data_IF_679122098756
#
_entry.id   IF_679122098756
#
_cell.length_a   1.000
_cell.length_b   1.000
_cell.length_c   1.000
_cell.angle_alpha   90.00
_cell.angle_beta   90.00
_cell.angle_gamma   90.00
#
_symmetry.space_group_name_H-M   'P 1'
#
loop_
_entity.id
_entity.type
_entity.pdbx_description
1 polymer ?
#
# COMPACT_ATOMS: atom_id res chain seq x y z
N UNK A 1 33.79 35.07 -23.68
CA UNK A 1 33.36 34.15 -22.67
C UNK A 1 32.69 34.36 -21.71
N UNK A 2 31.61 33.98 -21.61
CA UNK A 2 30.42 34.13 -20.68
C UNK A 2 30.70 33.15 -19.56
N UNK A 3 30.73 33.95 -18.49
CA UNK A 3 30.63 33.78 -16.70
C UNK A 3 29.16 33.36 -16.29
N UNK A 4 29.26 31.86 -16.19
CA UNK A 4 28.07 31.63 -15.49
C UNK A 4 28.07 31.92 -14.26
N UNK A 5 27.19 32.33 -13.37
CA UNK A 5 26.82 32.80 -12.51
C UNK A 5 27.29 31.26 -11.74
N UNK A 6 27.79 31.47 -10.27
CA UNK A 6 27.75 30.23 -9.54
C UNK A 6 26.24 29.62 -9.12
N UNK A 7 25.65 28.50 -9.66
CA UNK A 7 24.25 28.12 -9.37
C UNK A 7 23.97 28.27 -7.90
N UNK A 8 22.88 28.55 -7.58
CA UNK A 8 23.00 28.80 -5.79
C UNK A 8 23.09 27.28 -5.22
N UNK A 9 23.85 27.12 -4.12
CA UNK A 9 23.89 26.15 -3.32
C UNK A 9 22.95 25.47 -2.33
N UNK A 10 22.12 24.25 -2.63
CA UNK A 10 20.87 23.34 -1.60
C UNK A 10 21.46 23.65 -0.67
N UNK A 11 20.54 23.87 0.45
CA UNK A 11 21.10 23.45 1.36
C UNK A 11 19.76 22.97 2.23
N UNK A 12 19.86 21.99 2.80
CA UNK A 12 18.96 20.87 3.87
C UNK A 12 18.78 21.77 4.83
N UNK A 13 17.17 22.42 5.07
CA UNK A 13 16.98 22.83 6.22
C UNK A 13 15.98 21.81 7.15
N UNK A 14 15.89 21.40 8.41
CA UNK A 14 14.60 20.62 8.74
C UNK A 14 14.61 21.27 10.38
N UNK A 15 13.41 21.26 10.85
CA UNK A 15 12.82 21.66 12.02
C UNK A 15 12.65 20.36 13.00
N UNK A 16 13.73 20.56 14.18
CA UNK A 16 13.18 19.36 15.18
C UNK A 16 12.25 19.12 15.91
N UNK A 17 11.41 18.27 16.35
CA UNK A 17 10.20 18.17 16.84
C UNK A 17 9.18 18.74 16.71
N UNK A 18 8.78 19.53 15.96
CA UNK A 18 7.86 20.13 15.40
C UNK A 18 6.66 20.19 16.16
N UNK A 19 6.34 18.34 15.57
CA UNK A 19 5.15 17.87 16.27
C UNK A 19 5.43 16.97 17.42
N UNK A 20 4.98 17.25 18.91
CA UNK A 20 5.02 15.72 19.64
C UNK A 20 4.34 14.63 19.08
N UNK A 21 5.22 13.46 19.49
CA UNK A 21 4.15 12.15 19.07
C UNK A 21 3.20 11.64 20.53
N UNK A 22 1.70 11.91 20.28
CA UNK A 22 1.04 11.54 21.29
C UNK A 22 -0.48 10.87 20.69
N UNK A 23 -0.73 10.05 21.80
CA UNK A 23 -2.79 9.89 21.46
C UNK A 23 -3.58 10.72 21.43
N UNK A 24 -3.38 12.04 22.58
CA UNK A 24 -4.38 13.04 22.45
C UNK A 24 -5.52 13.37 21.46
N UNK A 25 -4.59 13.39 20.29
CA UNK A 25 -5.19 14.00 19.41
C UNK A 25 -6.39 12.85 18.49
N UNK A 26 -5.50 11.52 18.76
CA UNK A 26 -6.64 10.06 17.97
C UNK A 26 -7.74 10.04 18.68
N UNK A 27 -8.21 10.63 20.22
CA UNK A 27 -9.22 10.87 21.09
C UNK A 27 -10.30 12.06 20.86
N UNK A 28 -9.88 12.66 19.48
CA UNK A 28 -10.67 13.95 19.55
C UNK A 28 -10.41 13.34 17.44
N UNK A 29 -11.23 13.09 16.95
CA UNK A 29 -11.73 12.54 15.22
C UNK A 29 -12.25 14.67 15.53
N UNK A 30 -11.63 14.37 13.65
CA UNK A 30 -11.59 15.96 13.32
C UNK A 30 -10.88 17.15 14.22
N UNK A 31 -9.88 16.53 14.97
CA UNK A 31 -8.99 18.09 15.63
C UNK A 31 -8.40 18.83 14.23
N UNK A 32 -8.46 18.75 12.89
CA UNK A 32 -7.67 18.95 11.81
C UNK A 32 -8.57 20.15 11.24
N UNK A 33 -9.66 20.10 11.98
CA UNK A 33 -10.74 21.04 11.32
C UNK A 33 -11.54 21.83 12.04
N UNK A 34 -11.70 23.62 11.93
CA UNK A 34 -12.19 24.14 13.10
C UNK A 34 -13.22 23.58 13.26
N UNK A 35 -14.22 23.39 12.15
CA UNK A 35 -15.67 22.92 11.95
C UNK A 35 -15.99 21.57 12.66
N UNK A 36 -15.04 20.89 12.48
CA UNK A 36 -16.00 19.77 12.82
C UNK A 36 -15.02 18.85 14.20
N UNK A 37 -14.25 19.79 14.95
CA UNK A 37 -13.39 19.51 16.34
C UNK A 37 -14.34 19.90 17.13
N UNK A 38 -15.69 20.51 17.20
CA UNK A 38 -16.97 20.67 18.21
C UNK A 38 -17.63 19.47 18.40
N UNK A 39 -17.73 18.21 17.75
CA UNK A 39 -17.95 17.04 17.66
C UNK A 39 -19.39 16.82 16.67
N UNK A 40 -20.03 15.64 17.02
CA UNK A 40 -20.95 15.36 16.05
C UNK A 40 -22.40 15.79 16.33
N UNK A 41 -23.17 17.14 15.75
CA UNK A 41 -24.30 17.80 16.11
C UNK A 41 -25.41 16.66 15.27
N UNK A 42 -24.56 16.16 13.82
CA UNK A 42 -25.52 15.34 12.89
C UNK A 42 -24.96 14.26 12.39
N UNK A 43 -25.58 13.11 11.58
CA UNK A 43 -24.95 12.38 11.13
C UNK A 43 -23.64 12.57 9.88
N UNK A 44 -24.53 14.12 9.33
CA UNK A 44 -23.71 14.89 8.20
C UNK A 44 -21.89 14.93 8.57
N UNK A 45 -21.46 14.98 9.95
CA UNK A 45 -20.18 15.20 10.45
C UNK A 45 -19.58 14.09 10.68
N UNK A 46 -19.96 13.17 10.34
CA UNK A 46 -19.22 11.30 10.45
C UNK A 46 -18.79 11.64 8.55
N UNK A 47 -19.65 12.17 7.83
CA UNK A 47 -19.40 12.37 6.31
C UNK A 47 -18.45 13.06 5.95
N UNK A 48 -18.22 14.15 6.67
CA UNK A 48 -17.52 15.64 6.82
C UNK A 48 -15.99 15.25 7.13
N UNK A 49 -16.09 14.50 8.44
CA UNK A 49 -14.56 13.72 8.92
C UNK A 49 -14.03 12.81 7.95
N UNK A 50 -14.49 12.74 7.06
CA UNK A 50 -13.56 11.20 6.39
C UNK A 50 -13.64 11.98 5.19
N UNK A 51 -14.63 13.00 4.36
CA UNK A 51 -14.07 13.78 3.16
C UNK A 51 -13.01 14.95 3.51
N UNK A 52 -12.82 15.04 4.44
CA UNK A 52 -12.36 16.49 4.77
C UNK A 52 -10.74 15.88 5.76
N UNK A 53 -10.46 15.09 5.42
CA UNK A 53 -9.44 14.08 6.02
C UNK A 53 -8.08 14.12 5.51
N UNK A 54 -8.02 14.13 3.99
CA UNK A 54 -6.63 14.37 3.15
C UNK A 54 -6.54 15.56 2.34
N UNK A 55 -7.72 16.53 2.68
CA UNK A 55 -7.99 17.83 2.41
C UNK A 55 -7.23 18.64 3.13
N UNK A 56 -5.44 18.75 2.70
CA UNK A 56 -4.85 19.64 3.74
C UNK A 56 -4.98 21.20 3.50
N UNK A 57 -5.21 21.59 2.70
CA UNK A 57 -5.35 22.77 2.25
C UNK A 57 -6.66 23.40 3.22
N UNK A 58 -7.64 22.66 3.55
CA UNK A 58 -8.49 23.36 4.50
C UNK A 58 -8.37 23.18 5.89
N UNK A 59 -7.48 22.22 6.24
CA UNK A 59 -6.57 22.20 7.69
C UNK A 59 -6.05 23.44 8.40
N UNK A 60 -5.40 23.98 7.59
CA UNK A 60 -4.63 25.30 7.56
C UNK A 60 -3.83 25.81 6.28
N UNK A 61 -3.50 27.21 6.36
CA UNK A 61 -3.13 27.74 5.01
C UNK A 61 -1.44 28.13 5.11
N UNK A 62 -0.88 27.48 6.31
CA UNK A 62 0.64 27.56 6.30
C UNK A 62 1.11 25.97 5.33
N UNK A 63 1.83 26.63 3.96
CA UNK A 63 1.83 25.90 2.80
C UNK A 63 3.04 25.16 3.61
N UNK A 64 4.30 25.22 4.39
CA UNK A 64 4.91 24.09 5.11
C UNK A 64 4.21 23.16 5.87
N UNK A 65 3.40 23.32 6.61
CA UNK A 65 2.50 22.64 7.16
C UNK A 65 2.06 21.64 6.36
N UNK A 66 1.23 22.05 5.35
CA UNK A 66 0.88 21.53 4.17
C UNK A 66 1.90 20.44 3.56
N UNK A 67 2.72 21.28 3.47
CA UNK A 67 4.17 20.12 2.47
C UNK A 67 4.46 19.32 3.28
N UNK A 68 4.75 19.95 4.58
CA UNK A 68 5.32 18.60 5.40
C UNK A 68 4.47 17.53 5.82
N UNK A 69 2.77 17.46 5.65
CA UNK A 69 1.70 16.52 5.90
C UNK A 69 1.80 15.76 4.19
N UNK A 70 1.53 16.40 3.19
CA UNK A 70 1.94 15.66 1.77
C UNK A 70 3.01 14.70 1.85
N UNK A 71 4.48 15.26 1.96
CA UNK A 71 5.97 14.66 2.20
C UNK A 71 5.14 13.08 3.39
N UNK A 72 4.81 13.43 3.83
CA UNK A 72 5.05 12.46 5.18
C UNK A 72 3.46 11.17 4.43
N UNK A 73 2.73 11.60 4.13
CA UNK A 73 1.75 10.90 3.57
C UNK A 73 2.08 10.03 2.43
N UNK A 74 3.18 10.36 1.72
CA UNK A 74 3.61 9.78 0.34
C UNK A 74 5.11 8.55 1.21
N UNK A 75 5.21 8.93 2.36
CA UNK A 75 5.64 7.89 2.96
C UNK A 75 4.61 6.29 3.52
N UNK A 76 3.88 7.13 4.26
CA UNK A 76 2.24 6.14 4.22
C UNK A 76 2.21 5.08 2.89
N UNK A 77 1.94 6.31 2.15
CA UNK A 77 1.48 5.32 0.33
C UNK A 77 2.77 4.33 0.31
N UNK A 78 4.00 4.93 0.64
CA UNK A 78 5.56 4.08 -0.14
C UNK A 78 5.01 2.75 1.03
N UNK A 79 5.15 2.79 2.20
CA UNK A 79 5.17 1.59 2.90
C UNK A 79 3.68 0.76 2.62
N UNK A 80 2.76 0.96 2.45
CA UNK A 80 1.51 0.25 1.68
C UNK A 80 1.74 -0.41 0.40
N UNK A 81 2.21 0.32 -0.56
CA UNK A 81 2.45 -0.37 -1.60
C UNK A 81 3.75 -1.52 -1.89
N UNK A 82 4.98 -1.24 -0.53
CA UNK A 82 5.74 -2.10 -0.10
C UNK A 82 5.16 -3.53 0.45
N UNK A 83 4.04 -2.77 1.75
CA UNK A 83 3.30 -4.13 2.08
C UNK A 83 2.79 -5.09 1.45
N UNK A 84 1.89 -3.98 0.25
CA UNK A 84 1.15 -5.06 -0.66
C UNK A 84 1.55 -5.57 -1.95
N UNK A 85 2.89 -5.48 -2.40
CA UNK A 85 4.04 -6.00 -2.94
C UNK A 85 4.72 -6.87 -2.54
N UNK A 86 5.21 -6.75 -1.16
CA UNK A 86 5.70 -8.42 -0.03
C UNK A 86 4.70 -9.16 0.06
N UNK A 87 3.26 -8.84 0.29
CA UNK A 87 2.11 -10.07 0.49
C UNK A 87 2.18 -10.70 -0.70
N UNK A 88 2.36 -10.30 -2.13
CA UNK A 88 2.04 -10.98 -3.48
C UNK A 88 3.26 -11.85 -3.61
N UNK A 89 4.47 -11.55 -3.11
CA UNK A 89 6.02 -12.75 -3.16
C UNK A 89 5.25 -13.49 -2.07
N UNK A 90 4.73 -13.33 -0.96
CA UNK A 90 5.04 -14.54 0.46
C UNK A 90 3.43 -15.26 -0.16
N UNK A 91 2.82 -14.82 -0.63
CA UNK A 91 1.49 -15.73 -1.08
C UNK A 91 2.37 -16.38 -2.34
N UNK A 92 3.25 -16.18 -3.31
CA UNK A 92 3.37 -16.78 -4.51
C UNK A 92 4.50 -18.10 -3.68
N UNK A 93 5.45 -17.80 -2.48
CA UNK A 93 6.63 -18.42 -2.07
C UNK A 93 5.83 -19.80 -1.03
N UNK A 94 4.53 -19.61 -0.67
CA UNK A 94 3.46 -20.25 0.61
C UNK A 94 2.42 -21.26 -0.01
N UNK A 95 1.61 -20.52 -0.49
CA UNK A 95 0.32 -20.46 -0.80
C UNK A 95 -0.06 -21.01 -2.96
N UNK A 96 1.45 -20.78 -3.43
CA UNK A 96 1.38 -20.94 -5.27
C UNK A 96 1.54 -22.53 -5.27
N UNK A 97 1.22 -22.55 -6.87
CA UNK A 97 1.77 -23.62 -7.80
C UNK A 97 3.10 -23.47 -8.46
N UNK A 98 3.73 -22.24 -7.97
CA UNK A 98 5.00 -21.34 -8.82
C UNK A 98 6.01 -22.25 -9.45
N UNK A 99 6.39 -23.40 -9.09
CA UNK A 99 7.56 -24.39 -9.27
C UNK A 99 6.85 -25.09 -10.43
N UNK A 100 5.37 -25.84 -10.13
CA UNK A 100 4.98 -26.58 -11.15
C UNK A 100 4.72 -25.64 -12.35
N UNK A 101 3.58 -24.53 -12.35
CA UNK A 101 4.18 -24.09 -13.36
C UNK A 101 5.08 -23.34 -14.15
N UNK A 102 6.44 -23.18 -13.41
CA UNK A 102 7.64 -23.16 -13.95
C UNK A 102 8.25 -24.30 -15.09
N UNK A 103 7.33 -25.51 -14.77
CA UNK A 103 7.81 -26.56 -15.18
C UNK A 103 6.92 -26.93 -16.91
N UNK A 104 5.36 -26.66 -16.42
CA UNK A 104 4.90 -26.69 -17.98
C UNK A 104 3.95 -25.39 -17.98
N UNK A 105 4.45 -24.11 -18.55
CA UNK A 105 3.39 -22.69 -17.75
C UNK A 105 2.56 -22.58 -19.18
N UNK A 106 2.48 -23.42 -20.21
CA UNK A 106 1.79 -23.73 -21.10
C UNK A 106 0.30 -24.55 -21.04
N UNK A 107 0.28 -25.02 -20.08
CA UNK A 107 -0.91 -25.86 -19.34
C UNK A 107 -1.32 -25.48 -17.94
N UNK A 108 -0.88 -25.70 -17.34
CA UNK A 108 -0.58 -24.90 -15.73
C UNK A 108 -1.05 -23.41 -15.95
N UNK A 109 -2.28 -23.08 -14.95
CA UNK A 109 -2.79 -22.39 -15.00
C UNK A 109 -2.36 -21.93 -13.43
N UNK A 110 -1.94 -20.12 -13.49
CA UNK A 110 -1.09 -19.62 -12.44
C UNK A 110 -2.06 -19.62 -10.86
N UNK A 111 -1.57 -19.80 -9.71
CA UNK A 111 -2.08 -19.96 -9.00
C UNK A 111 -1.63 -19.94 -7.65
N UNK A 112 -2.03 -18.38 -6.58
CA UNK A 112 -1.45 -18.09 -5.59
C UNK A 112 -2.36 -17.81 -4.64
N UNK A 113 -3.69 -18.40 -4.17
CA UNK A 113 -4.75 -17.72 -3.12
C UNK A 113 -5.35 -19.38 -3.20
N UNK A 114 -5.52 -19.42 -1.65
CA UNK A 114 -5.78 -20.95 -1.52
C UNK A 114 -7.79 -20.58 -0.36
N UNK A 115 -8.53 -21.12 -0.33
CA UNK A 115 -9.55 -20.69 0.32
C UNK A 115 -9.47 -21.64 1.20
N UNK A 116 -10.11 -21.16 2.77
CA UNK A 116 -10.18 -22.39 3.73
C UNK A 116 -11.37 -23.28 3.73
N UNK A 117 -11.30 -24.20 4.20
CA UNK A 117 -12.59 -24.94 3.80
C UNK A 117 -13.66 -24.75 4.67
N UNK A 118 -14.80 -24.10 4.99
CA UNK A 118 -15.20 -22.99 6.44
C UNK A 118 -16.80 -23.47 5.86
N UNK A 119 -17.35 -22.80 5.20
CA UNK A 119 -18.56 -22.85 4.46
C UNK A 119 -18.76 -23.85 3.23
N UNK A 120 -17.82 -24.26 2.82
CA UNK A 120 -18.38 -24.61 1.01
C UNK A 120 -17.44 -23.90 0.58
N UNK A 121 -17.16 -22.87 0.35
CA UNK A 121 -16.33 -22.12 -0.18
C UNK A 121 -15.07 -22.62 -1.21
N UNK A 122 -14.45 -23.70 -0.26
CA UNK A 122 -12.88 -24.56 -1.15
C UNK A 122 -13.84 -25.00 -2.66
N UNK A 123 -15.35 -24.83 -2.71
CA UNK A 123 -15.49 -25.21 -4.07
C UNK A 123 -14.74 -24.05 -5.03
N UNK A 124 -13.92 -22.59 -4.26
CA UNK A 124 -13.43 -21.92 -5.20
C UNK A 124 -11.71 -22.73 -5.26
N UNK A 125 -11.48 -23.47 -4.78
CA UNK A 125 -10.23 -23.84 -4.80
C UNK A 125 -10.18 -24.89 -6.53
N UNK A 126 -10.57 -24.45 -7.61
CA UNK A 126 -10.49 -24.85 -8.46
C UNK A 126 -9.19 -25.96 -8.80
N UNK A 127 -9.08 -27.11 -9.89
CA UNK A 127 -8.31 -28.15 -10.36
C UNK A 127 -7.12 -26.52 -10.96
N UNK A 128 -6.31 -26.20 -11.00
CA UNK A 128 -5.20 -25.36 -12.14
C UNK A 128 -4.21 -26.20 -12.73
N UNK A 129 -3.99 -27.47 -12.25
CA UNK A 129 -3.18 -28.33 -12.69
C UNK A 129 -1.64 -28.03 -11.82
N UNK A 130 -0.88 -29.11 -12.28
CA UNK A 130 0.36 -29.39 -10.92
C UNK A 130 0.12 -30.55 -9.93
N UNK A 131 -0.91 -30.49 -9.46
CA UNK A 131 -1.60 -31.14 -8.13
C UNK A 131 -1.90 -30.38 -7.77
N UNK A 132 -2.29 -28.84 -8.14
CA UNK A 132 -2.84 -27.94 -6.99
C UNK A 132 -3.83 -27.69 -7.24
N UNK A 133 -4.36 -27.13 -6.25
CA UNK A 133 -5.95 -26.58 -6.33
C UNK A 133 -6.24 -24.92 -5.55
N UNK A 134 -6.69 -24.25 -5.99
CA UNK A 134 -6.64 -22.86 -5.76
C UNK A 134 -7.38 -22.17 -6.65
N UNK A 135 -7.34 -20.54 -6.55
CA UNK A 135 -7.84 -19.46 -7.03
C UNK A 135 -6.68 -19.13 -8.50
N UNK A 136 -7.49 -19.54 -9.53
CA UNK A 136 -6.16 -19.23 -10.53
C UNK A 136 -6.77 -17.28 -10.83
N UNK A 137 -5.63 -17.34 -10.57
CA UNK A 137 -4.53 -15.06 -10.56
C UNK A 137 -4.54 -15.16 -11.67
N UNK A 138 -4.84 -13.99 -12.18
CA UNK A 138 -4.74 -13.20 -13.80
C UNK A 138 -3.19 -11.77 -13.55
N UNK A 139 -3.43 -11.54 -12.21
CA UNK A 139 -2.63 -10.60 -12.34
C UNK A 139 -0.78 -10.50 -12.61
N UNK A 140 0.16 -11.43 -13.41
CA UNK A 140 0.50 -11.61 -14.55
C UNK A 140 2.20 -11.75 -13.71
N UNK A 141 2.22 -12.15 -12.19
CA UNK A 141 3.10 -11.85 -11.34
C UNK A 141 4.34 -13.19 -11.72
N UNK A 142 3.80 -14.26 -12.12
CA UNK A 142 4.40 -15.91 -12.15
C UNK A 142 5.28 -15.36 -13.43
N UNK A 143 4.70 -14.65 -14.76
CA UNK A 143 5.83 -13.93 -15.33
C UNK A 143 6.68 -13.55 -15.33
N UNK A 144 6.31 -12.39 -14.81
CA UNK A 144 6.72 -11.05 -13.72
C UNK A 144 8.29 -12.03 -12.78
N UNK A 145 8.47 -13.00 -12.32
CA UNK A 145 9.09 -13.74 -11.24
C UNK A 145 10.33 -14.24 -12.52
N UNK A 146 9.47 -15.54 -13.70
CA UNK A 146 10.14 -16.21 -14.44
C UNK A 146 11.03 -15.52 -15.16
N UNK A 147 10.43 -13.66 -15.58
CA UNK A 147 11.42 -13.05 -16.51
C UNK A 147 12.61 -12.39 -14.92
N UNK A 148 12.28 -12.60 -14.26
CA UNK A 148 13.46 -12.32 -13.23
C UNK A 148 14.81 -13.46 -12.78
N UNK A 149 13.93 -14.23 -13.60
CA UNK A 149 15.19 -15.36 -13.09
C UNK A 149 14.90 -16.29 -11.45
N UNK A 150 13.54 -16.06 -11.06
CA UNK A 150 12.95 -16.93 -9.82
C UNK A 150 12.97 -18.36 -10.75
N UNK A 151 13.64 -19.59 -10.17
CA UNK A 151 13.47 -21.08 -10.13
C UNK A 151 13.19 -21.57 -9.14
N UNK A 152 12.73 -21.05 -8.03
CA UNK A 152 12.23 -21.53 -6.93
C UNK A 152 11.34 -21.04 -5.73
N UNK A 153 10.41 -21.49 -4.97
CA UNK A 153 9.53 -20.62 -4.20
C UNK A 153 10.32 -20.21 -2.75
N UNK A 154 11.57 -20.60 -2.57
CA UNK A 154 12.74 -20.19 -1.35
C UNK A 154 13.22 -19.03 -1.70
N UNK A 155 12.99 -18.58 -3.22
CA UNK A 155 13.58 -17.10 -3.43
C UNK A 155 12.66 -15.82 -3.56
N UNK A 156 11.10 -16.62 -3.41
CA UNK A 156 10.05 -15.32 -2.91
C UNK A 156 9.94 -14.72 -1.89
#
# INVERSE_FOLDING_TARGET
MIIRSPEPEVKILVDRDPVKTSFEEWARPGHFSRTIAKGPDTTTWIWNLHADAHDFDSHTSDLEEISRKVFSAHFGQLSIIFLWLSGMYFHGARFSNYEAWLSDPTHIGPSAQVVWPIVGQEILNGDVGGGFRGIQITSGFFQIWRASGITSELQL
#
